data_IF_248350330472
#
_entry.id   IF_248350330472
#
_cell.length_a   1.000
_cell.length_b   1.000
_cell.length_c   1.000
_cell.angle_alpha   90.00
_cell.angle_beta   90.00
_cell.angle_gamma   90.00
#
_symmetry.space_group_name_H-M   'P 1'
#
loop_
_entity.id
_entity.type
_entity.pdbx_description
1 polymer ?
#
# COMPACT_ATOMS: atom_id res chain seq x y z
N UNK A 1 5.44 1.41 22.22
CA UNK A 1 6.36 1.50 21.67
C UNK A 1 7.24 0.67 22.26
N UNK A 2 8.02 -0.70 22.13
CA UNK A 2 8.94 -1.31 22.94
C UNK A 2 9.64 -0.63 23.36
N UNK A 3 10.56 -0.09 24.36
CA UNK A 3 11.97 0.50 24.85
C UNK A 3 13.00 -0.78 24.66
N UNK A 4 13.75 -1.08 23.24
CA UNK A 4 14.87 -1.86 23.51
C UNK A 4 16.21 -1.19 23.77
N UNK A 5 16.20 -1.32 25.23
CA UNK A 5 17.75 -1.16 25.59
C UNK A 5 18.29 -2.19 25.74
N UNK A 6 19.49 -1.81 25.17
CA UNK A 6 20.50 -2.54 25.01
C UNK A 6 21.50 -2.35 25.73
N UNK A 7 22.24 -3.40 26.61
CA UNK A 7 23.25 -3.10 27.90
C UNK A 7 23.80 -2.37 27.28
N UNK A 8 24.27 -1.37 28.13
CA UNK A 8 25.61 -0.10 28.10
C UNK A 8 25.88 -0.29 28.97
N UNK A 9 27.32 -1.14 28.98
CA UNK A 9 28.80 -1.41 29.27
C UNK A 9 29.21 0.37 29.96
N UNK A 10 29.14 -0.23 31.55
CA UNK A 10 29.60 1.87 32.08
C UNK A 10 30.52 2.23 31.84
N UNK A 11 31.66 1.81 30.99
CA UNK A 11 32.76 1.98 30.70
C UNK A 11 33.72 3.29 29.65
N UNK A 12 32.50 4.34 28.79
CA UNK A 12 32.76 5.09 27.99
C UNK A 12 31.70 6.31 28.13
N UNK A 13 32.08 7.19 28.83
CA UNK A 13 31.09 8.93 28.98
C UNK A 13 31.56 9.24 27.74
N UNK A 14 31.60 9.09 26.45
CA UNK A 14 31.77 9.84 25.61
C UNK A 14 31.30 9.42 24.07
N UNK A 15 30.14 10.13 23.78
CA UNK A 15 29.64 10.02 22.51
C UNK A 15 28.76 8.82 22.44
N UNK A 16 27.55 8.76 22.77
CA UNK A 16 26.71 7.55 22.96
C UNK A 16 25.76 8.08 21.70
N UNK A 17 25.86 7.98 20.60
CA UNK A 17 24.49 7.92 19.38
C UNK A 17 23.52 7.05 19.65
N UNK A 18 22.36 7.29 20.48
CA UNK A 18 21.56 6.54 20.58
C UNK A 18 20.66 6.39 19.16
N UNK A 19 20.69 5.34 18.63
CA UNK A 19 19.54 4.89 17.26
C UNK A 19 18.77 4.44 17.89
N UNK A 20 17.27 5.39 17.90
CA UNK A 20 16.34 4.58 17.48
C UNK A 20 15.66 3.39 16.42
N UNK A 21 15.47 2.36 16.55
CA UNK A 21 15.21 1.64 14.63
C UNK A 21 14.40 0.88 15.22
N UNK A 22 13.72 0.63 14.11
CA UNK A 22 13.04 -0.93 14.40
C UNK A 22 13.26 -1.74 13.03
N UNK A 23 13.23 -2.86 13.22
CA UNK A 23 13.66 -4.13 12.15
C UNK A 23 11.95 -4.16 11.37
N UNK A 24 11.09 -3.56 11.32
CA UNK A 24 9.77 -3.85 10.96
C UNK A 24 9.29 -2.39 10.29
N UNK A 25 10.11 -1.64 9.66
CA UNK A 25 9.66 -0.32 9.09
C UNK A 25 8.77 -0.47 7.65
N UNK A 26 8.44 -1.59 7.57
CA UNK A 26 7.27 -1.53 6.01
C UNK A 26 5.70 -1.71 7.32
N UNK A 27 5.89 -2.05 8.47
CA UNK A 27 4.78 -1.74 8.72
C UNK A 27 4.28 -0.49 9.21
N UNK A 28 5.58 0.45 9.68
CA UNK A 28 4.99 2.08 9.69
C UNK A 28 4.60 2.39 8.41
N UNK A 29 5.37 2.13 7.45
CA UNK A 29 5.47 2.93 6.15
C UNK A 29 3.34 2.74 5.85
N UNK A 30 3.09 1.11 5.65
CA UNK A 30 1.90 0.65 5.79
C UNK A 30 0.56 1.44 6.68
N UNK A 31 1.33 1.47 8.05
CA UNK A 31 0.28 2.55 8.56
C UNK A 31 0.03 3.69 8.66
N UNK A 32 1.24 4.81 8.43
CA UNK A 32 1.30 5.98 7.71
C UNK A 32 0.62 6.77 6.48
N UNK A 33 0.74 5.59 5.86
CA UNK A 33 0.01 5.71 4.60
C UNK A 33 -1.73 5.73 4.47
N UNK A 34 -1.63 4.80 5.55
CA UNK A 34 -3.23 4.34 5.63
C UNK A 34 -3.91 4.92 6.63
N UNK A 35 -3.14 6.07 7.55
CA UNK A 35 -3.58 6.98 8.33
C UNK A 35 -3.75 8.38 7.11
N UNK A 36 -2.86 8.38 6.18
CA UNK A 36 -3.21 9.81 5.71
C UNK A 36 -4.18 9.52 4.27
N UNK A 37 -4.37 8.37 3.59
CA UNK A 37 -4.98 7.84 2.50
C UNK A 37 -5.71 7.60 2.97
N UNK A 38 -6.46 6.50 3.82
CA UNK A 38 -8.07 5.48 4.47
C UNK A 38 -8.78 5.99 4.66
N UNK A 39 -9.53 5.48 4.19
CA UNK A 39 -11.21 5.25 4.57
C UNK A 39 -11.10 4.48 6.01
N UNK A 40 -11.86 4.85 7.02
CA UNK A 40 -12.20 4.07 8.10
C UNK A 40 -12.53 3.28 7.81
N UNK A 41 -14.08 3.02 7.32
CA UNK A 41 -14.73 1.64 7.10
C UNK A 41 -14.42 0.63 6.07
N UNK A 42 -12.74 0.30 5.60
CA UNK A 42 -11.88 -0.39 4.63
C UNK A 42 -12.43 -1.61 4.64
N UNK A 43 -13.16 -2.15 5.75
CA UNK A 43 -13.29 -3.68 5.48
C UNK A 43 -14.49 -4.06 4.59
N UNK A 44 -15.57 -3.56 4.42
CA UNK A 44 -16.25 -3.41 3.28
C UNK A 44 -15.53 -3.85 1.91
N UNK A 45 -14.78 -3.60 1.58
CA UNK A 45 -14.04 -3.75 0.65
C UNK A 45 -12.56 -4.85 0.05
N UNK A 46 -12.83 -5.51 1.36
CA UNK A 46 -12.20 -6.97 1.63
C UNK A 46 -12.46 -8.46 0.88
N UNK A 47 -11.58 -8.56 0.08
CA UNK A 47 -12.19 -9.86 -0.96
C UNK A 47 -12.17 -11.59 0.34
N UNK A 48 -13.80 -12.19 -0.12
CA UNK A 48 -13.92 -13.20 1.59
C UNK A 48 -13.99 -14.63 0.41
N UNK A 49 -13.08 -15.29 0.92
CA UNK A 49 -13.43 -16.68 0.19
C UNK A 49 -13.77 -17.91 1.37
N UNK A 50 -14.16 -18.96 0.96
CA UNK A 50 -14.48 -20.05 1.51
C UNK A 50 -14.51 -21.49 1.08
N UNK A 51 -14.04 -22.30 2.13
CA UNK A 51 -14.62 -23.61 1.45
C UNK A 51 -16.26 -24.27 1.80
N UNK A 52 -16.82 -25.01 0.81
CA UNK A 52 -17.96 -25.70 1.34
C UNK A 52 -17.11 -26.93 0.99
N UNK A 53 -17.14 -27.82 2.45
CA UNK A 53 -16.47 -29.26 2.36
C UNK A 53 -17.82 -30.40 2.61
N UNK A 54 -17.14 -31.14 1.79
CA UNK A 54 -18.56 -32.25 1.69
C UNK A 54 -17.40 -33.48 2.33
N UNK A 55 -18.36 -33.73 3.81
CA UNK A 55 -17.47 -34.75 4.68
C UNK A 55 -17.67 -36.11 4.09
N UNK A 56 -16.56 -37.24 5.11
CA UNK A 56 -16.98 -38.56 3.99
C UNK A 56 -18.17 -38.89 4.78
N UNK A 57 -18.79 -38.79 5.74
CA UNK A 57 -20.14 -38.96 6.54
C UNK A 57 -21.19 -38.37 5.65
N UNK A 58 -21.08 -37.66 4.94
CA UNK A 58 -22.42 -36.76 4.09
C UNK A 58 -22.47 -35.50 4.29
N UNK A 59 -22.07 -35.19 5.94
CA UNK A 59 -22.02 -33.93 6.23
C UNK A 59 -22.09 -32.53 5.55
N UNK A 60 -22.04 -31.79 5.80
CA UNK A 60 -21.75 -30.17 4.90
C UNK A 60 -21.26 -29.54 6.21
N UNK A 61 -19.66 -28.79 6.02
CA UNK A 61 -19.54 -27.75 6.63
C UNK A 61 -19.03 -26.42 5.56
N UNK A 62 -18.94 -25.24 6.38
CA UNK A 62 -18.48 -24.20 5.43
C UNK A 62 -17.00 -23.55 6.37
N UNK A 63 -15.97 -23.31 5.60
CA UNK A 63 -15.06 -22.67 6.77
C UNK A 63 -14.88 -21.39 5.85
N UNK A 64 -14.36 -20.32 6.25
CA UNK A 64 -14.15 -19.09 6.22
C UNK A 64 -12.90 -19.01 6.31
N UNK A 65 -12.01 -18.38 4.81
CA UNK A 65 -11.04 -18.01 5.33
C UNK A 65 -10.68 -16.54 5.51
N UNK A 66 -9.28 -16.56 5.84
CA UNK A 66 -9.15 -15.19 6.23
C UNK A 66 -9.18 -14.26 5.15
N UNK A 67 -9.62 -12.93 4.87
CA UNK A 67 -9.86 -12.18 3.97
C UNK A 67 -8.49 -11.48 3.04
N UNK A 68 -8.84 -11.41 1.96
CA UNK A 68 -7.27 -10.71 1.56
C UNK A 68 -7.80 -8.74 1.92
N UNK A 69 -6.37 -8.18 2.44
CA UNK A 69 -6.85 -7.16 2.51
C UNK A 69 -5.77 -5.89 2.26
N UNK A 70 -6.24 -4.81 1.27
CA UNK A 70 -5.32 -3.57 0.75
C UNK A 70 -4.78 -3.37 1.94
N UNK A 71 -3.48 -2.59 2.08
CA UNK A 71 -3.13 -1.82 3.13
C UNK A 71 -4.19 -0.47 3.22
N UNK A 72 -4.70 0.42 1.98
CA UNK A 72 -5.07 1.09 1.81
C UNK A 72 -6.21 1.04 1.19
N UNK A 73 -7.60 1.46 1.48
CA UNK A 73 -8.82 2.43 0.03
C UNK A 73 -8.59 4.06 0.33
N UNK A 74 -8.21 4.82 -0.79
CA UNK A 74 -8.64 6.00 -0.91
C UNK A 74 -10.17 6.31 -1.22
N UNK A 75 -10.82 7.19 -1.33
CA UNK A 75 -12.01 7.66 -2.04
C UNK A 75 -11.97 9.23 -2.43
N UNK A 76 -12.21 9.70 -3.27
CA UNK A 76 -12.14 10.64 -4.02
C UNK A 76 -12.87 11.15 -4.93
N UNK A 77 -14.29 11.64 -4.53
CA UNK A 77 -15.66 11.81 -5.41
C UNK A 77 -15.91 10.19 -6.08
N UNK A 78 -15.80 10.52 -7.03
CA UNK A 78 -16.71 8.74 -7.88
C UNK A 78 -15.51 7.85 -8.00
N UNK A 79 -14.07 8.16 -7.04
CA UNK A 79 -13.29 7.52 -7.91
C UNK A 79 -12.44 6.55 -6.48
N UNK A 80 -12.56 5.08 -6.43
CA UNK A 80 -11.84 4.02 -5.54
C UNK A 80 -10.01 4.10 -6.25
N UNK A 81 -9.55 4.31 -4.96
CA UNK A 81 -8.07 4.26 -5.39
C UNK A 81 -7.31 2.83 -4.18
N UNK A 82 -7.03 2.17 -4.64
CA UNK A 82 -7.00 0.75 -4.05
C UNK A 82 -5.27 0.74 -3.63
N UNK A 83 -4.88 1.29 -2.24
CA UNK A 83 -3.34 1.49 -2.27
C UNK A 83 -2.39 0.50 -1.74
N UNK A 84 -1.73 -0.37 -2.45
CA UNK A 84 -0.76 -1.17 -1.63
C UNK A 84 0.68 -1.00 -0.98
N UNK A 85 0.70 -0.33 0.45
CA UNK A 85 1.82 0.18 0.23
C UNK A 85 3.44 -0.33 0.10
N UNK A 86 4.24 -0.39 -0.31
CA UNK A 86 5.64 -0.95 -0.51
C UNK A 86 6.96 -0.57 -0.17
N UNK A 87 7.40 -0.96 1.09
CA UNK A 87 8.44 -0.34 1.38
C UNK A 87 9.77 -1.31 0.71
N UNK A 88 9.96 -0.96 -0.88
CA UNK A 88 10.73 -0.97 -1.28
C UNK A 88 11.51 -0.79 -1.84
N UNK A 89 12.89 -1.09 -2.60
CA UNK A 89 14.45 -0.47 -2.53
C UNK A 89 14.00 0.57 -3.77
N UNK A 90 13.39 -0.07 -4.96
CA UNK A 90 13.39 0.70 -6.41
C UNK A 90 13.69 2.12 -6.24
N UNK A 91 12.83 2.87 -4.91
CA UNK A 91 12.79 4.78 -5.19
C UNK A 91 13.98 4.91 -5.05
N UNK A 92 15.21 4.01 -4.51
CA UNK A 92 16.52 4.31 -3.89
C UNK A 92 17.23 4.05 -5.12
N UNK A 93 17.28 2.92 -6.23
CA UNK A 93 17.87 1.79 -6.50
C UNK A 93 18.02 2.14 -7.76
N UNK A 94 16.66 1.85 -8.03
CA UNK A 94 16.29 2.36 -9.78
C UNK A 94 16.22 0.73 -10.34
N UNK A 95 16.64 -0.03 -9.70
CA UNK A 95 16.48 -1.67 -10.38
C UNK A 95 15.51 -2.15 -10.34
N UNK A 96 15.74 -2.60 -11.86
CA UNK A 96 14.06 -3.54 -11.42
C UNK A 96 13.48 -4.32 -10.97
N UNK A 97 14.92 -5.13 -10.45
CA UNK A 97 14.42 -6.42 -9.42
C UNK A 97 13.91 -5.92 -7.62
N UNK A 98 14.03 -4.50 -8.01
CA UNK A 98 13.45 -3.93 -6.51
C UNK A 98 11.58 -3.77 -6.71
N UNK A 99 11.17 -4.21 -8.06
CA UNK A 99 9.74 -3.76 -7.91
C UNK A 99 8.97 -4.99 -7.15
N UNK A 100 7.74 -4.41 -7.47
CA UNK A 100 6.85 -5.62 -6.89
C UNK A 100 6.68 -6.74 -7.80
N UNK A 101 6.44 -8.13 -7.48
CA UNK A 101 6.51 -9.41 -8.27
C UNK A 101 5.04 -9.55 -8.61
N UNK A 102 4.76 -10.54 -9.73
CA UNK A 102 3.93 -11.14 -10.23
C UNK A 102 2.11 -11.14 -8.92
N UNK A 103 3.21 -11.76 -8.01
CA UNK A 103 1.99 -11.75 -6.94
C UNK A 103 1.00 -11.32 -6.24
N UNK A 104 2.32 -10.19 -5.77
CA UNK A 104 1.76 -9.00 -6.10
C UNK A 104 0.58 -8.20 -7.10
N UNK A 105 1.26 -8.29 -8.64
CA UNK A 105 0.44 -7.29 -9.14
C UNK A 105 -0.82 -8.05 -9.48
N UNK A 106 -0.79 -9.70 -9.37
CA UNK A 106 -1.92 -10.46 -9.33
C UNK A 106 -3.15 -9.99 -7.91
N UNK A 107 -2.42 -9.72 -7.18
CA UNK A 107 -3.34 -9.56 -5.91
C UNK A 107 -4.15 -8.41 -5.99
N UNK A 108 -2.97 -7.08 -6.69
CA UNK A 108 -3.96 -5.41 -6.84
C UNK A 108 -4.89 -5.98 -7.75
N UNK A 109 -4.90 -6.78 -8.50
CA UNK A 109 -6.12 -7.19 -9.74
C UNK A 109 -7.33 -7.65 -9.17
N UNK A 110 -7.27 -8.47 -8.11
CA UNK A 110 -8.28 -9.22 -7.65
C UNK A 110 -8.43 -8.15 -6.85
N UNK A 111 -8.13 -7.36 -6.23
CA UNK A 111 -8.87 -6.25 -5.12
C UNK A 111 -9.49 -5.51 -6.36
N UNK A 112 -9.18 -5.10 -7.42
CA UNK A 112 -10.06 -4.01 -8.37
C UNK A 112 -11.06 -4.83 -9.11
N UNK A 113 -11.00 -5.99 -9.20
CA UNK A 113 -11.87 -6.96 -9.69
C UNK A 113 -13.18 -6.84 -8.90
N UNK A 114 -12.92 -7.13 -7.70
CA UNK A 114 -13.84 -7.36 -6.51
C UNK A 114 -14.56 -6.59 -6.18
N UNK A 115 -14.15 -4.80 -5.77
CA UNK A 115 -14.70 -3.65 -5.64
C UNK A 115 -15.13 -3.18 -6.91
N UNK A 116 -14.93 -3.61 -8.09
CA UNK A 116 -15.63 -3.07 -9.41
C UNK A 116 -16.66 -3.95 -9.70
N UNK A 117 -16.86 -4.58 -8.56
CA UNK A 117 -18.32 -5.88 -8.71
C UNK A 117 -19.32 -5.05 -7.52
N UNK A 118 -19.01 -4.28 -6.41
CA UNK A 118 -19.66 -4.10 -5.52
C UNK A 118 -19.42 -2.82 -5.57
N UNK A 119 -19.07 -1.74 -6.42
CA UNK A 119 -18.70 -0.52 -6.70
C UNK A 119 -18.83 -0.46 -8.01
N UNK A 120 -19.91 -0.50 -8.86
CA UNK A 120 -19.83 -0.70 -10.19
C UNK A 120 -19.88 0.43 -10.89
N UNK A 121 -20.33 1.61 -10.37
CA UNK A 121 -20.31 2.97 -10.72
C UNK A 121 -19.03 3.89 -10.53
N UNK A 122 -18.29 3.08 -9.75
CA UNK A 122 -17.32 4.14 -9.57
C UNK A 122 -16.08 3.82 -10.31
N UNK A 123 -15.35 4.39 -10.61
CA UNK A 123 -13.71 4.05 -11.14
C UNK A 123 -13.46 4.08 -10.12
N UNK A 124 -11.98 2.54 -10.44
CA UNK A 124 -11.41 2.08 -9.71
C UNK A 124 -10.07 2.09 -10.04
N UNK A 125 -9.16 2.58 -9.26
CA UNK A 125 -7.62 2.64 -9.78
C UNK A 125 -6.52 1.50 -9.07
N UNK A 126 -5.98 0.87 -9.06
CA UNK A 126 -4.90 -0.53 -8.73
C UNK A 126 -3.65 0.79 -8.00
N UNK A 127 -2.82 0.81 -7.20
CA UNK A 127 -1.84 1.97 -7.18
C UNK A 127 -0.76 1.13 -5.92
N UNK A 128 0.53 1.12 -6.77
CA UNK A 128 1.75 0.85 -5.35
C UNK A 128 2.40 2.26 -5.41
N UNK A 129 2.12 2.22 -3.75
CA UNK A 129 2.89 3.48 -3.31
C UNK A 129 4.50 3.08 -3.01
N UNK A 130 5.63 3.34 -3.31
CA UNK A 130 6.84 3.03 -2.61
C UNK A 130 7.44 4.33 -2.92
N UNK A 131 8.84 3.62 -1.07
CA UNK A 131 9.25 5.21 -0.54
C UNK A 131 10.45 5.68 -1.62
N UNK A 132 10.78 6.89 -1.74
CA UNK A 132 11.81 7.56 -2.18
C UNK A 132 12.32 8.56 -1.57
N UNK A 133 13.36 9.46 -1.98
CA UNK A 133 13.68 10.86 -1.53
C UNK A 133 13.78 11.66 -2.57
N UNK A 134 12.61 12.37 -2.97
CA UNK A 134 12.70 13.76 -3.63
C UNK A 134 13.87 14.56 -4.38
N UNK A 135 14.79 14.81 -2.88
CA UNK A 135 15.67 15.66 -3.42
C UNK A 135 16.35 15.41 -4.19
N UNK A 136 17.36 13.59 -4.16
CA UNK A 136 18.31 13.40 -4.68
C UNK A 136 17.89 13.37 -6.15
N UNK A 137 16.32 13.57 -6.53
CA UNK A 137 16.06 13.28 -7.91
C UNK A 137 15.22 14.66 -8.58
N UNK A 138 15.67 15.65 -7.36
CA UNK A 138 14.96 17.14 -7.76
C UNK A 138 13.67 17.05 -8.65
N UNK A 139 12.33 16.39 -8.13
CA UNK A 139 11.18 16.31 -8.51
C UNK A 139 10.43 16.64 -7.41
N UNK A 140 8.87 16.27 -7.62
CA UNK A 140 8.05 16.19 -5.90
C UNK A 140 7.59 15.31 -5.66
N UNK A 141 7.07 15.68 -4.42
CA UNK A 141 6.64 14.34 -3.68
C UNK A 141 5.97 13.15 -3.76
N UNK A 142 5.19 13.52 -5.03
CA UNK A 142 4.67 12.02 -5.52
C UNK A 142 4.89 12.01 -6.84
N UNK A 143 5.57 10.67 -7.62
CA UNK A 143 6.23 10.75 -8.68
C UNK A 143 5.61 9.32 -9.53
N UNK A 144 5.01 9.09 -10.56
CA UNK A 144 4.46 8.36 -11.39
C UNK A 144 6.14 7.60 -12.22
N UNK A 145 6.13 6.29 -11.65
CA UNK A 145 6.86 5.88 -12.58
C UNK A 145 7.08 5.08 -13.47
N UNK A 146 5.96 4.25 -13.50
CA UNK A 146 5.38 3.32 -14.50
C UNK A 146 3.81 3.04 -13.96
N UNK A 147 3.62 1.59 -14.97
CA UNK A 147 2.29 0.98 -14.89
C UNK A 147 2.71 -0.35 -14.78
N UNK A 148 2.66 -1.10 -14.24
CA UNK A 148 2.14 -2.59 -14.49
C UNK A 148 1.18 -3.27 -14.57
N UNK A 149 1.22 -4.49 -15.60
CA UNK A 149 0.22 -4.90 -16.27
C UNK A 149 0.45 -6.48 -16.24
N UNK A 150 -0.77 -7.19 -16.46
CA UNK A 150 -0.53 -8.40 -16.57
C UNK A 150 -1.23 -8.92 -18.10
N UNK A 151 -0.46 -10.01 -18.48
CA UNK A 151 -0.86 -10.52 -20.00
C UNK A 151 -2.13 -11.64 -19.64
N UNK A 152 -3.03 -11.98 -18.82
CA UNK A 152 -3.99 -12.54 -19.18
C UNK A 152 -5.47 -11.65 -18.90
N UNK A 153 -4.51 -10.57 -18.75
CA UNK A 153 -6.26 -9.44 -19.24
C UNK A 153 -5.90 -8.53 -19.96
N UNK A 154 -7.07 -8.08 -20.53
CA UNK A 154 -7.19 -7.29 -21.68
C UNK A 154 -6.62 -5.70 -21.67
N UNK A 155 -6.38 -5.60 -19.60
CA UNK A 155 -6.37 -4.11 -19.51
C UNK A 155 -6.53 -3.10 -20.16
N UNK A 156 -8.89 -3.43 -20.14
CA UNK A 156 -9.55 -2.85 -21.05
C UNK A 156 -9.76 -1.84 -19.71
N UNK A 157 -9.95 -2.41 -18.29
CA UNK A 157 -10.50 -1.36 -17.07
C UNK A 157 -9.30 -1.11 -16.70
N UNK A 158 -9.88 0.14 -15.97
CA UNK A 158 -8.20 0.84 -15.07
C UNK A 158 -7.58 0.76 -14.03
N UNK A 159 -8.99 -0.67 -13.30
CA UNK A 159 -8.23 -1.44 -11.78
C UNK A 159 -7.19 -2.74 -12.46
N UNK A 160 -7.37 -2.81 -13.92
CA UNK A 160 -6.70 -4.12 -13.96
C UNK A 160 -5.14 -3.36 -14.57
N UNK A 161 -4.52 -2.34 -14.87
CA UNK A 161 -3.27 -0.99 -14.99
C UNK A 161 -3.13 -1.03 -13.25
N UNK A 162 -1.75 -1.34 -13.09
CA UNK A 162 -1.50 -1.04 -11.34
C UNK A 162 -0.24 0.46 -11.99
N UNK A 163 -0.85 1.36 -11.13
CA UNK A 163 0.33 2.94 -11.20
C UNK A 163 1.43 2.47 -10.16
N UNK A 164 2.68 2.51 -10.44
CA UNK A 164 3.43 2.79 -9.86
C UNK A 164 3.96 3.67 -9.37
N UNK A 165 4.01 4.46 -7.75
CA UNK A 165 4.17 5.75 -8.10
C UNK A 165 4.95 5.59 -6.33
N UNK A 166 6.21 6.71 -6.61
CA UNK A 166 7.35 6.90 -6.02
C UNK A 166 6.52 7.93 -5.10
N UNK A 167 6.60 8.24 -3.88
CA UNK A 167 6.63 8.88 -2.63
C UNK A 167 7.90 9.18 -1.78
N UNK A 168 7.70 10.92 -1.67
CA UNK A 168 8.96 10.98 -0.60
C UNK A 168 8.59 10.74 0.79
N UNK A 169 9.29 10.23 1.18
CA UNK A 169 9.18 9.77 2.84
C UNK A 169 9.50 10.41 3.67
N UNK A 170 10.08 11.64 3.44
CA UNK A 170 9.96 12.92 4.80
C UNK A 170 8.70 13.33 4.23
N UNK A 171 8.34 13.74 3.05
CA UNK A 171 6.91 14.18 2.86
C UNK A 171 5.98 13.50 3.88
N UNK A 172 5.93 11.93 3.92
CA UNK A 172 5.05 11.52 3.92
C UNK A 172 5.03 11.53 5.55
N UNK A 173 6.22 11.84 6.26
CA UNK A 173 6.64 11.45 7.51
C UNK A 173 5.61 12.92 8.10
N UNK A 174 6.10 13.86 7.11
CA UNK A 174 5.40 15.26 7.86
C UNK A 174 3.83 15.60 7.38
N UNK A 175 3.25 14.67 6.91
CA UNK A 175 2.08 14.92 6.68
C UNK A 175 0.64 13.87 7.46
N UNK A 176 1.61 12.75 8.06
CA UNK A 176 0.96 11.43 8.70
C UNK A 176 0.62 12.10 10.38
N UNK A 177 1.02 13.89 10.90
CA UNK A 177 0.87 14.32 11.87
C UNK A 177 -0.48 15.25 11.58
N UNK A 178 -0.75 15.78 10.37
CA UNK A 178 -1.40 16.56 9.83
C UNK A 178 -2.91 16.25 10.25
N UNK A 179 -4.00 16.86 10.87
CA UNK A 179 -5.16 16.61 10.65
C UNK A 179 -6.19 16.63 9.68
N UNK A 180 -6.14 17.46 8.71
CA UNK A 180 -6.29 17.54 7.49
C UNK A 180 -5.58 17.49 6.35
N UNK A 181 -6.25 16.08 5.60
CA UNK A 181 -5.75 15.43 4.65
C UNK A 181 -6.12 15.50 3.28
N UNK A 182 -7.01 15.85 3.52
CA UNK A 182 -7.63 15.94 1.87
C UNK A 182 -6.88 16.73 0.69
N UNK A 183 -6.27 17.70 1.30
CA UNK A 183 -5.39 18.36 0.14
C UNK A 183 -4.16 17.17 -0.83
N UNK A 184 -3.68 16.08 0.25
CA UNK A 184 -2.40 15.33 0.27
C UNK A 184 -3.33 14.44 -0.87
N UNK A 185 -4.73 13.87 -0.70
CA UNK A 185 -5.23 12.20 -0.94
C UNK A 185 -5.59 13.41 -2.51
N UNK A 186 -6.00 14.35 -2.52
CA UNK A 186 -5.98 15.06 -4.14
C UNK A 186 -4.95 15.60 -4.98
N UNK A 187 -3.45 15.54 -4.31
CA UNK A 187 -2.17 15.69 -4.89
C UNK A 187 -2.06 14.24 -5.45
N UNK A 188 -1.99 13.14 -4.80
CA UNK A 188 -2.24 11.79 -4.73
C UNK A 188 -2.99 11.57 -6.48
N UNK A 189 -4.24 11.72 -6.10
CA UNK A 189 -5.08 11.30 -6.83
C UNK A 189 -4.93 11.77 -8.20
N UNK A 190 -4.50 13.16 -8.54
CA UNK A 190 -3.96 14.09 -9.62
C UNK A 190 -2.60 13.50 -9.87
N UNK A 191 -1.63 12.67 -9.75
CA UNK A 191 -0.72 11.87 -10.40
C UNK A 191 -0.96 10.77 -10.83
N UNK A 192 -1.69 9.98 -10.42
CA UNK A 192 -2.69 8.49 -10.41
C UNK A 192 -3.26 8.85 -11.61
N UNK A 193 -4.17 9.86 -11.89
CA UNK A 193 -5.26 10.26 -13.60
C UNK A 193 -4.71 10.65 -14.50
N UNK A 194 -3.09 10.99 -14.30
CA UNK A 194 -2.12 11.67 -15.55
C UNK A 194 -1.78 9.96 -15.54
#
# INVERSE_FOLDING_TARGET
MKKIINNIDNNNLNNTNITFGTNRFEYIWENMIDNIFGINNKKDYFPKTYWIIKNIDGTKNNKKNANLTPDSIMIINDTIYIIDAKYYKYGQTQNIHDLPNTSSISKQIIYGEYISKIEPQKKIYNVFLLPFNSNLYKTKNFYLFGTAYSEWKKNNMSYEQIKGVLVDTKYIMEIAEKHNKEKYKLELSMVINN
#
